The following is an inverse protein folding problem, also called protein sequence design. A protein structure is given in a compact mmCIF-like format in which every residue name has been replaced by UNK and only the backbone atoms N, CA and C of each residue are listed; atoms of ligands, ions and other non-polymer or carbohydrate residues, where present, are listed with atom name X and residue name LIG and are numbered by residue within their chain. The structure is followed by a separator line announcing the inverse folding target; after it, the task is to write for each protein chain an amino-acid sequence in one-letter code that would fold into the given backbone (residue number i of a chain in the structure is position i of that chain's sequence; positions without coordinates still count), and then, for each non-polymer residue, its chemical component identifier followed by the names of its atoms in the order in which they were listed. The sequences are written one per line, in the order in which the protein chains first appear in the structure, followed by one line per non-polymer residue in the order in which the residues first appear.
data_IF_347395661662
#
_entry.id   IF_347395661662
#
_cell.length_a   1.000
_cell.length_b   1.000
_cell.length_c   1.000
_cell.angle_alpha   90.00
_cell.angle_beta   90.00
_cell.angle_gamma   90.00
#
_symmetry.space_group_name_H-M   'P 1'
#
loop_
_entity.id
_entity.type
_entity.pdbx_description
1 polymer ?
#
# COMPACT_ATOMS: atom_id res chain seq x y z
N UNK A 1 8.94 -21.77 8.98
CA UNK A 1 10.05 -19.64 9.32
C UNK A 1 9.22 -19.32 8.12
N UNK A 2 9.38 -17.68 9.03
CA UNK A 2 9.08 -16.56 8.09
C UNK A 2 9.90 -15.78 7.13
N UNK A 3 9.20 -15.69 5.72
CA UNK A 3 9.75 -15.33 4.84
C UNK A 3 10.00 -13.67 5.04
N UNK A 4 10.71 -13.21 4.25
CA UNK A 4 10.84 -11.53 4.17
C UNK A 4 9.39 -10.75 3.41
N UNK A 5 9.18 -9.42 3.94
CA UNK A 5 8.22 -9.15 3.69
C UNK A 5 8.78 -8.73 1.80
N UNK A 6 7.47 -8.65 1.11
CA UNK A 6 7.76 -8.39 -0.45
C UNK A 6 8.22 -6.86 -0.80
N UNK A 7 8.28 -6.02 0.11
CA UNK A 7 8.77 -4.59 -0.20
C UNK A 7 9.99 -4.27 0.63
N UNK A 8 10.40 -4.70 1.78
CA UNK A 8 11.42 -4.10 2.57
C UNK A 8 12.31 -5.66 2.62
N UNK A 9 12.91 -5.73 3.49
CA UNK A 9 13.50 -6.83 3.53
C UNK A 9 14.00 -7.06 5.57
N UNK A 10 12.79 -6.88 6.03
CA UNK A 10 11.98 -7.12 7.24
C UNK A 10 11.43 -8.34 7.40
N UNK A 11 10.83 -9.14 8.54
CA UNK A 11 10.15 -10.26 8.54
C UNK A 11 8.90 -9.77 8.46
N UNK A 12 8.17 -10.51 7.44
CA UNK A 12 6.93 -10.48 7.26
C UNK A 12 5.95 -11.14 8.48
N UNK A 13 4.96 -10.74 8.55
CA UNK A 13 3.80 -11.39 9.40
C UNK A 13 3.19 -12.41 8.91
N UNK A 14 2.65 -13.40 9.74
CA UNK A 14 2.77 -15.12 9.67
C UNK A 14 1.34 -14.89 8.81
N UNK A 15 0.38 -13.88 8.74
CA UNK A 15 -0.54 -13.64 7.71
C UNK A 15 -0.64 -12.96 6.46
N UNK A 16 0.67 -12.11 6.53
CA UNK A 16 0.84 -11.52 5.26
C UNK A 16 2.17 -11.55 4.69
N UNK A 17 1.84 -11.04 3.35
CA UNK A 17 3.05 -11.33 2.63
C UNK A 17 4.09 -9.89 2.66
N UNK A 18 3.39 -8.85 3.94
CA UNK A 18 4.03 -7.62 4.32
C UNK A 18 5.12 -7.56 5.76
N UNK A 19 5.40 -6.86 5.97
CA UNK A 19 6.02 -6.49 7.66
C UNK A 19 5.31 -5.59 8.62
N UNK A 20 5.20 -5.46 9.51
CA UNK A 20 3.81 -4.79 10.27
C UNK A 20 4.06 -3.65 9.95
N UNK A 21 4.84 -2.87 9.51
CA UNK A 21 4.92 -1.31 8.82
C UNK A 21 3.83 -1.64 7.73
N UNK A 22 4.80 -2.35 6.50
CA UNK A 22 3.66 -1.87 5.23
C UNK A 22 2.42 -2.71 5.04
N UNK A 23 2.17 -3.80 5.74
CA UNK A 23 1.06 -4.01 6.26
C UNK A 23 -0.20 -3.05 6.65
N UNK A 24 0.27 -2.37 7.68
CA UNK A 24 -0.38 -1.26 8.32
C UNK A 24 -0.90 -0.09 7.21
N UNK A 25 0.52 0.10 6.38
CA UNK A 25 0.21 0.80 5.19
C UNK A 25 -0.87 0.44 4.10
N UNK A 26 -0.71 -0.94 4.21
CA UNK A 26 -1.47 -1.47 2.88
C UNK A 26 -2.63 -1.15 3.74
N UNK A 27 -3.19 -1.62 4.89
CA UNK A 27 -4.33 -1.20 5.12
C UNK A 27 -5.02 0.34 5.20
N UNK A 28 -4.20 1.21 5.45
CA UNK A 28 -4.62 2.72 4.93
C UNK A 28 -4.86 3.01 3.47
N UNK A 29 -3.45 1.83 2.89
CA UNK A 29 -3.98 2.78 1.49
C UNK A 29 -5.65 1.75 0.64
N UNK A 30 -5.81 0.70 1.17
CA UNK A 30 -7.45 0.19 0.90
C UNK A 30 -8.56 0.82 1.52
N UNK A 31 -8.34 1.58 3.02
CA UNK A 31 -9.19 2.46 3.16
C UNK A 31 -9.25 4.02 2.81
N UNK A 32 -8.39 4.50 1.98
CA UNK A 32 -8.53 5.37 1.47
C UNK A 32 -9.07 5.24 -0.29
N UNK A 33 -8.46 4.49 -0.69
CA UNK A 33 -9.10 3.96 -1.74
C UNK A 33 -10.99 3.90 -1.84
N UNK A 34 -11.33 3.39 -0.86
CA UNK A 34 -12.88 3.34 -0.74
C UNK A 34 -13.62 4.38 -0.38
N UNK A 35 -12.78 5.67 0.40
CA UNK A 35 -13.29 6.73 0.14
C UNK A 35 -13.14 7.45 -0.65
N UNK A 36 -12.40 7.11 -1.91
CA UNK A 36 -11.70 8.00 -3.25
C UNK A 36 -12.78 7.37 -4.25
N UNK A 37 -13.21 5.88 -4.08
CA UNK A 37 -14.00 5.27 -4.82
C UNK A 37 -15.47 5.94 -4.73
N UNK A 38 -15.91 6.08 -3.82
CA UNK A 38 -16.93 6.38 -3.16
C UNK A 38 -17.28 8.07 -3.80
N UNK A 39 -16.46 8.71 -3.68
CA UNK A 39 -16.69 10.18 -4.12
C UNK A 39 -16.23 10.37 -5.56
N UNK A 40 -15.51 9.52 -6.01
CA UNK A 40 -14.83 10.09 -7.73
C UNK A 40 -15.29 8.89 -8.45
N UNK A 41 -15.39 7.44 -7.87
CA UNK A 41 -15.31 6.58 -8.86
C UNK A 41 -13.96 6.21 -9.47
N UNK A 42 -12.64 6.32 -8.76
CA UNK A 42 -11.93 5.93 -9.19
C UNK A 42 -11.28 4.53 -9.06
N UNK A 43 -10.53 4.35 -10.28
CA UNK A 43 -10.31 2.70 -10.10
C UNK A 43 -9.13 2.43 -9.64
N UNK A 44 -8.52 1.41 -9.25
CA UNK A 44 -7.91 0.65 -8.28
C UNK A 44 -6.09 1.57 -9.33
N UNK A 45 -6.04 1.28 -10.34
CA UNK A 45 -4.63 1.88 -10.93
C UNK A 45 -4.65 3.32 -10.57
N UNK A 46 -5.97 4.20 -10.77
CA UNK A 46 -5.15 5.49 -11.20
C UNK A 46 -5.71 5.97 -9.52
N UNK A 47 -5.84 5.68 -8.76
CA UNK A 47 -5.89 5.74 -7.22
C UNK A 47 -4.39 5.68 -6.75
N UNK A 48 -3.64 4.47 -7.41
CA UNK A 48 -1.96 4.26 -6.68
C UNK A 48 -1.63 5.38 -7.43
N UNK A 49 -1.35 5.40 -8.78
CA UNK A 49 -0.90 6.97 -9.64
C UNK A 49 -1.03 7.38 -8.95
N UNK A 50 -1.71 7.93 -8.49
CA UNK A 50 -2.21 9.64 -7.70
C UNK A 50 -1.66 9.30 -6.12
N UNK A 51 -1.48 8.16 -5.52
CA UNK A 51 -0.80 8.45 -4.53
C UNK A 51 0.75 8.53 -4.60
N UNK A 52 1.31 7.98 -5.55
CA UNK A 52 3.11 7.89 -5.59
C UNK A 52 3.02 9.72 -6.42
N UNK A 53 2.32 10.01 -6.65
CA UNK A 53 2.45 11.28 -7.10
C UNK A 53 2.29 12.38 -5.79
N UNK A 54 1.47 11.95 -4.90
CA UNK A 54 1.44 13.16 -3.98
C UNK A 54 2.70 12.92 -2.77
N UNK A 55 3.33 14.06 -3.22
CA UNK A 55 4.18 15.04 -1.58
C UNK A 55 3.86 14.30 -0.26
N UNK A 56 3.09 14.43 -0.08
CA UNK A 56 2.56 14.37 1.49
C UNK A 56 1.86 12.55 1.43
N UNK A 57 1.95 11.87 0.61
CA UNK A 57 1.43 10.42 1.02
C UNK A 57 2.64 9.86 1.50
N UNK A 58 2.63 8.89 2.94
CA UNK A 58 3.68 8.62 3.98
C UNK A 58 4.67 7.56 2.55
N UNK A 59 5.97 7.42 3.31
CA UNK A 59 7.19 6.74 2.25
C UNK A 59 6.57 5.52 2.59
N UNK A 60 6.12 4.81 3.12
CA UNK A 60 5.68 3.45 3.52
C UNK A 60 4.39 3.47 2.90
N UNK A 61 3.50 3.93 2.26
CA UNK A 61 2.23 4.01 1.66
C UNK A 61 2.39 4.19 0.20
N UNK A 62 3.96 4.65 0.24
CA UNK A 62 4.22 5.19 -1.13
C UNK A 62 4.57 4.05 -2.05
N UNK A 63 5.57 2.68 -0.85
CA UNK A 63 6.47 1.61 -1.04
C UNK A 63 5.13 0.36 -1.63
N UNK A 64 4.17 0.63 -0.56
CA UNK A 64 3.04 -0.34 -1.24
C UNK A 64 2.42 0.04 -2.42
N UNK A 65 1.46 1.11 -2.43
CA UNK A 65 1.05 1.77 -3.79
C UNK A 65 2.34 1.51 -5.06
N UNK A 66 3.70 1.68 -4.89
CA UNK A 66 5.04 1.26 -5.86
C UNK A 66 4.53 -0.52 -6.28
N UNK A 67 4.43 -1.00 -5.16
CA UNK A 67 4.58 -2.52 -4.97
C UNK A 67 3.22 -3.39 -5.94
N UNK A 68 2.51 -2.94 -5.32
CA UNK A 68 0.84 -3.10 -6.17
C UNK A 68 0.41 -2.53 -7.46
N UNK A 69 1.60 -1.72 -7.89
CA UNK A 69 0.97 -0.86 -9.46
C UNK A 69 2.00 -2.11 -10.10
N UNK A 70 2.87 -2.90 -9.91
CA UNK A 70 3.46 -4.08 -10.90
C UNK A 70 2.82 -5.09 -11.03
#
# INVERSE_FOLDING_TARGET
MLSKCAICQRTQLEESEYCKYHERAYENLLAGYRKWKRAEGITWSDYLKKLIELKETGEWVKDVATHQKK
#
